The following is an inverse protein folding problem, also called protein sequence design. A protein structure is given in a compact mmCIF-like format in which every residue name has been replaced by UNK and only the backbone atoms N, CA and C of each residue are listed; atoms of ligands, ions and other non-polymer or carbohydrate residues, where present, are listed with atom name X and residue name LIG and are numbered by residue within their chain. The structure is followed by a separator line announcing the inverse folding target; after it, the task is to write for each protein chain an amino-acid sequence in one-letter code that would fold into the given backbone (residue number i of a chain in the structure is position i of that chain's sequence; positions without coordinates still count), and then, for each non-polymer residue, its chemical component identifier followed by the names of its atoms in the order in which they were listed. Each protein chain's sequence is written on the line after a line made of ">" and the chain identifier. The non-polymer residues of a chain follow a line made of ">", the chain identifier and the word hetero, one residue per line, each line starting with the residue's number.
data_IF_152589271809
#
_entry.id   IF_152589271809
#
_cell.length_a   1.000
_cell.length_b   1.000
_cell.length_c   1.000
_cell.angle_alpha   90.00
_cell.angle_beta   90.00
_cell.angle_gamma   90.00
#
_symmetry.space_group_name_H-M   'P 1'
#
loop_
_entity.id
_entity.type
_entity.pdbx_description
1 polymer ?
#
# COMPACT_ATOMS: atom_id res chain seq x y z
N UNK A 1 -13.00 10.81 -2.49
CA UNK A 1 -12.12 11.43 -3.33
C UNK A 1 -10.59 10.47 -3.66
N UNK A 2 -10.51 10.29 -5.39
CA UNK A 2 -9.94 9.23 -5.78
C UNK A 2 -8.61 9.96 -5.61
N UNK A 3 -7.63 9.20 -4.29
CA UNK A 3 -6.23 9.22 -4.11
C UNK A 3 -5.26 8.80 -5.64
N UNK A 4 -5.49 9.09 -6.37
CA UNK A 4 -5.51 8.21 -7.75
C UNK A 4 -4.98 8.38 -8.88
N UNK A 5 -4.44 9.59 -8.86
CA UNK A 5 -3.38 10.21 -10.22
C UNK A 5 -1.80 10.75 -10.05
N UNK A 6 -1.82 10.60 -8.76
CA UNK A 6 0.16 10.73 -8.73
C UNK A 6 0.52 10.20 -7.63
N UNK A 7 1.61 8.83 -7.75
CA UNK A 7 1.85 8.24 -6.84
C UNK A 7 2.92 8.96 -6.17
N UNK A 8 2.87 9.20 -4.81
CA UNK A 8 3.98 10.03 -3.74
C UNK A 8 5.47 9.65 -3.59
N UNK A 9 5.26 7.99 -4.31
CA UNK A 9 6.92 7.43 -4.32
C UNK A 9 7.72 7.95 -5.27
N UNK A 10 7.25 7.99 -6.71
CA UNK A 10 8.32 8.44 -7.79
C UNK A 10 7.28 9.65 -8.35
N UNK A 11 6.20 10.03 -8.04
CA UNK A 11 5.50 11.06 -8.57
C UNK A 11 5.07 11.39 -9.79
N UNK A 12 4.55 9.36 -10.55
CA UNK A 12 4.06 9.74 -11.79
C UNK A 12 2.63 9.38 -11.43
N UNK A 13 1.91 9.59 -12.83
CA UNK A 13 1.01 8.94 -12.47
C UNK A 13 0.59 7.63 -12.20
N UNK A 14 -0.38 7.33 -11.60
CA UNK A 14 -0.95 5.58 -11.72
C UNK A 14 -1.06 4.73 -12.90
N UNK A 15 -1.39 5.33 -13.82
CA UNK A 15 -1.41 5.12 -15.39
C UNK A 15 0.16 4.99 -16.40
N UNK A 16 0.93 5.52 -15.57
CA UNK A 16 2.78 5.60 -15.97
C UNK A 16 2.87 4.42 -15.14
N UNK A 17 2.64 3.93 -14.17
CA UNK A 17 3.69 2.56 -13.42
C UNK A 17 3.06 1.06 -14.64
N UNK A 18 4.11 0.83 -14.60
CA UNK A 18 4.53 -0.49 -15.10
C UNK A 18 4.18 -1.64 -14.12
N UNK A 19 3.58 -3.17 -14.56
CA UNK A 19 3.25 -3.22 -13.32
C UNK A 19 4.24 -3.73 -12.23
N UNK A 20 5.50 -3.57 -12.53
CA UNK A 20 7.24 -3.94 -11.53
C UNK A 20 7.43 -2.92 -10.39
N UNK A 21 6.78 -1.34 -11.06
CA UNK A 21 6.94 -0.31 -10.89
C UNK A 21 5.49 -0.04 -9.40
N UNK A 22 4.67 -0.26 -10.17
CA UNK A 22 3.31 -0.27 -8.93
C UNK A 22 4.25 -0.92 -7.96
N UNK A 23 3.87 -2.35 -8.37
CA UNK A 23 4.82 -3.36 -7.03
C UNK A 23 6.00 -2.88 -5.89
N UNK A 24 6.71 -1.77 -6.69
CA UNK A 24 8.36 -1.39 -5.76
C UNK A 24 7.53 0.28 -5.27
N UNK A 25 6.46 0.73 -5.71
CA UNK A 25 5.77 2.09 -5.34
C UNK A 25 4.79 1.53 -4.41
N UNK A 26 3.83 0.74 -4.48
CA UNK A 26 3.50 -0.26 -3.26
C UNK A 26 3.91 -0.55 -2.08
N UNK A 27 4.76 -0.98 -1.92
CA UNK A 27 5.75 -1.45 -0.89
C UNK A 27 6.73 -0.40 -0.68
N UNK A 28 7.05 0.60 -1.18
CA UNK A 28 7.22 1.93 -0.46
C UNK A 28 6.31 2.66 0.40
N UNK A 29 4.99 3.04 -0.57
CA UNK A 29 4.08 3.37 0.21
C UNK A 29 3.77 2.33 1.72
N UNK A 30 3.94 1.38 1.73
CA UNK A 30 3.41 0.25 3.07
C UNK A 30 4.52 0.54 3.95
N UNK A 31 6.04 1.01 3.57
CA UNK A 31 7.65 1.31 3.90
C UNK A 31 7.48 2.61 4.82
N UNK A 32 6.34 3.58 4.35
CA UNK A 32 5.92 4.30 4.76
C UNK A 32 5.01 5.16 5.32
N UNK A 33 4.30 4.27 5.71
CA UNK A 33 2.99 4.19 6.66
C UNK A 33 2.30 4.76 5.75
N UNK A 34 2.32 5.11 4.44
CA UNK A 34 1.11 5.39 4.05
C UNK A 34 -0.21 4.28 3.59
N UNK A 35 0.33 3.47 3.02
CA UNK A 35 -0.30 1.77 3.06
C UNK A 35 -0.46 0.49 4.02
N UNK A 36 -1.44 -0.44 3.75
CA UNK A 36 -1.04 -1.68 4.68
C UNK A 36 -1.06 -2.42 3.68
N UNK A 37 0.00 -3.32 4.25
CA UNK A 37 -0.36 -4.79 3.17
C UNK A 37 -0.32 -6.43 4.11
N UNK A 38 -1.44 -7.04 3.84
CA UNK A 38 -1.51 -8.06 4.11
C UNK A 38 -0.94 -9.08 3.09
N UNK A 39 0.60 -10.05 3.84
CA UNK A 39 1.14 -10.50 3.43
C UNK A 39 1.10 -11.84 3.07
N UNK A 40 -0.29 -12.08 4.08
CA UNK A 40 -1.40 -13.74 3.28
C UNK A 40 -2.43 -13.31 2.03
N UNK A 41 -2.50 -12.15 1.78
CA UNK A 41 -3.78 -12.27 0.83
C UNK A 41 -3.54 -11.07 -0.29
N UNK A 42 -2.63 -10.42 -0.21
CA UNK A 42 -1.29 -9.55 -1.26
C UNK A 42 -3.03 -8.29 -1.47
N UNK A 43 -3.29 -8.21 -0.19
CA UNK A 43 -4.35 -6.86 -0.11
C UNK A 43 -3.67 -5.86 0.46
N UNK A 44 -3.60 -4.57 -0.28
CA UNK A 44 -3.12 -3.49 0.15
C UNK A 44 -4.36 -2.41 0.67
N UNK A 45 -4.79 -1.83 1.68
CA UNK A 45 -5.28 -0.76 2.32
C UNK A 45 -4.44 0.72 2.61
N UNK A 46 -5.51 1.50 2.84
CA UNK A 46 -4.96 3.16 3.14
C UNK A 46 -4.11 2.80 4.57
N UNK A 47 -3.35 3.35 5.21
CA UNK A 47 -3.18 3.42 6.69
C UNK A 47 -4.12 4.19 7.15
N UNK A 48 -5.26 4.14 7.31
CA UNK A 48 -5.94 4.81 7.58
C UNK A 48 -6.86 4.47 9.39
N UNK A 49 -6.97 5.14 10.10
CA UNK A 49 -7.10 4.34 11.68
C UNK A 49 -6.69 3.29 12.34
N UNK A 50 -6.65 2.68 13.12
CA UNK A 50 -6.48 1.87 14.29
C UNK A 50 -7.17 0.23 13.54
N UNK A 51 -7.20 0.18 12.46
CA UNK A 51 -6.84 -1.16 11.74
C UNK A 51 -5.82 -1.61 11.21
N UNK A 52 -5.54 -2.45 12.14
CA UNK A 52 -4.21 -3.27 12.57
C UNK A 52 -4.45 -4.45 11.90
N UNK A 53 -6.02 -4.90 10.89
CA UNK A 53 -6.26 -6.39 10.91
C UNK A 53 -6.70 -6.04 9.07
N UNK A 54 -6.56 -7.25 8.40
CA UNK A 54 -6.94 -7.08 7.22
C UNK A 54 -8.34 -7.57 7.21
N UNK A 55 -9.32 -7.27 6.09
CA UNK A 55 -10.60 -7.31 6.28
C UNK A 55 -11.23 -8.83 5.72
N UNK A 56 -10.01 -9.44 5.10
CA UNK A 56 -10.15 -10.79 3.74
C UNK A 56 -9.57 -11.79 4.83
N UNK A 57 -8.15 -11.32 5.32
CA UNK A 57 -6.97 -12.42 6.14
C UNK A 57 -8.13 -12.88 7.53
N UNK A 58 -8.29 -11.90 8.31
CA UNK A 58 -8.02 -11.56 9.45
C UNK A 58 -6.67 -11.21 10.24
N UNK A 59 -5.87 -11.51 9.36
CA UNK A 59 -3.97 -11.23 10.13
C UNK A 59 -3.89 -10.34 9.66
N UNK A 60 -3.02 -9.68 10.81
CA UNK A 60 -2.26 -8.24 11.21
C UNK A 60 -1.41 -7.68 9.97
N UNK A 61 -1.99 -7.16 9.83
CA UNK A 61 -1.08 -5.79 8.48
C UNK A 61 0.39 -6.06 9.37
N UNK A 62 1.60 -6.40 8.31
CA UNK A 62 2.62 -6.16 8.54
C UNK A 62 3.65 -5.38 8.43
N UNK A 63 3.45 -4.38 9.77
CA UNK A 63 3.67 -3.04 9.63
C UNK A 63 5.75 -3.18 9.29
N UNK A 64 6.22 -3.38 8.12
CA UNK A 64 7.70 -2.49 8.15
C UNK A 64 7.97 -1.60 8.49
N UNK A 65 8.24 -1.23 9.85
CA UNK A 65 8.69 0.12 9.89
C UNK A 65 9.60 -0.21 10.70
N UNK A 66 11.45 -0.48 9.68
CA UNK A 66 12.80 -0.15 9.94
C UNK A 66 12.96 1.08 9.61
#
# INVERSE_FOLDING_TARGET
>A
MPYDEICPICNKSSAQHNLEERGICDIQLVKNGHMRYCGLCGLTKPAEGFIDRCEKCEEKYSFIND
#
